data_IF_489031555844
#
_entry.id   IF_489031555844
#
_cell.length_a   1.000
_cell.length_b   1.000
_cell.length_c   1.000
_cell.angle_alpha   90.00
_cell.angle_beta   90.00
_cell.angle_gamma   90.00
#
_symmetry.space_group_name_H-M   'P 1'
#
loop_
_entity.id
_entity.type
_entity.pdbx_description
1 polymer ?
#
# COMPACT_ATOMS: atom_id res chain seq x y z
N UNK A 1 -28.05 1.35 -19.81
CA UNK A 1 -26.89 1.03 -20.40
C UNK A 1 -26.17 2.76 -20.06
N UNK A 2 -25.66 2.98 -19.26
CA UNK A 2 -24.96 4.11 -19.04
C UNK A 2 -23.69 3.85 -19.47
N UNK A 3 -23.22 4.78 -21.13
CA UNK A 3 -22.01 4.92 -21.53
C UNK A 3 -21.13 5.74 -21.08
N UNK A 4 -20.51 5.67 -19.61
CA UNK A 4 -19.79 7.00 -19.37
C UNK A 4 -18.10 6.73 -19.93
N UNK A 5 -18.72 7.41 -21.18
CA UNK A 5 -16.90 7.78 -21.90
C UNK A 5 -16.04 8.58 -20.91
N UNK A 6 -14.74 7.84 -20.21
CA UNK A 6 -14.06 8.97 -20.12
C UNK A 6 -12.55 8.68 -21.00
N UNK A 7 -12.72 10.61 -20.98
CA UNK A 7 -11.84 11.06 -22.07
C UNK A 7 -9.95 10.71 -21.44
N UNK A 8 -9.81 9.90 -21.96
CA UNK A 8 -8.13 10.13 -20.84
C UNK A 8 -7.56 11.42 -20.96
N UNK A 9 -7.49 12.28 -19.88
CA UNK A 9 -6.57 13.02 -19.40
C UNK A 9 -5.31 13.07 -19.28
N UNK A 10 -4.68 13.85 -20.12
CA UNK A 10 -3.08 14.17 -20.87
C UNK A 10 -2.18 13.30 -19.75
N UNK A 11 -2.13 13.49 -18.49
CA UNK A 11 -1.65 12.79 -17.68
C UNK A 11 -1.36 11.08 -17.65
N UNK A 12 -2.44 10.68 -18.20
CA UNK A 12 -2.88 9.41 -18.19
C UNK A 12 -1.52 8.49 -19.36
N UNK A 13 -1.75 9.69 -20.39
CA UNK A 13 -0.57 9.46 -21.50
C UNK A 13 1.07 9.56 -20.97
N UNK A 14 1.06 9.89 -20.51
CA UNK A 14 2.88 10.45 -20.03
C UNK A 14 3.29 8.92 -19.00
N UNK A 15 1.89 8.52 -18.07
CA UNK A 15 2.14 7.28 -17.62
C UNK A 15 3.08 6.11 -17.75
N UNK A 16 1.40 5.78 -18.94
CA UNK A 16 1.68 5.05 -20.16
C UNK A 16 2.96 4.86 -20.75
N UNK A 17 3.45 6.18 -20.97
CA UNK A 17 4.61 6.37 -21.94
C UNK A 17 5.96 5.95 -21.22
N UNK A 18 5.85 5.95 -19.70
CA UNK A 18 7.30 5.59 -18.72
C UNK A 18 7.52 4.61 -18.76
N UNK A 19 6.47 3.76 -18.25
CA UNK A 19 6.48 2.24 -18.51
C UNK A 19 6.12 1.45 -19.60
N UNK A 20 6.17 2.40 -20.86
CA UNK A 20 6.10 1.75 -21.97
C UNK A 20 5.22 0.64 -22.06
N UNK A 21 4.22 0.82 -21.52
CA UNK A 21 3.20 -0.49 -21.42
C UNK A 21 3.52 -1.85 -21.10
N UNK A 22 4.24 -1.73 -19.70
CA UNK A 22 4.67 -2.77 -18.93
C UNK A 22 3.52 -3.11 -18.05
N UNK A 23 3.17 -4.45 -18.26
CA UNK A 23 2.35 -5.24 -17.56
C UNK A 23 2.53 -4.76 -15.97
N UNK A 24 1.34 -4.48 -14.94
CA UNK A 24 1.80 -4.19 -13.38
C UNK A 24 2.13 -5.56 -12.79
N UNK A 25 3.18 -5.75 -12.14
CA UNK A 25 3.03 -6.79 -11.32
C UNK A 25 2.01 -7.43 -9.99
N UNK A 26 0.80 -6.35 -10.02
CA UNK A 26 -0.30 -7.10 -9.39
C UNK A 26 -0.66 -5.79 -9.87
N UNK A 27 -2.75 -6.10 -9.42
CA UNK A 27 -3.67 -5.31 -9.15
C UNK A 27 -4.51 -6.00 -8.25
N UNK A 28 -5.16 -4.59 -7.28
CA UNK A 28 -6.14 -4.42 -6.79
C UNK A 28 -6.99 -3.82 -7.23
N UNK A 29 -8.34 -4.84 -7.23
CA UNK A 29 -9.63 -4.53 -7.97
C UNK A 29 -10.60 -3.97 -6.72
N UNK A 30 -11.35 -3.27 -6.58
CA UNK A 30 -12.12 -2.84 -5.26
C UNK A 30 -13.72 -2.01 -5.74
N UNK A 31 -14.51 -2.67 -4.85
CA UNK A 31 -15.73 -2.22 -5.19
C UNK A 31 -16.29 -1.55 -4.14
N UNK A 32 -18.03 -0.71 -4.16
CA UNK A 32 -18.41 -0.93 -2.83
C UNK A 32 -18.87 0.33 -3.06
N UNK A 33 -19.71 1.04 -1.80
CA UNK A 33 -20.66 1.69 -1.46
C UNK A 33 -20.58 2.28 -0.19
N UNK A 34 -21.08 3.48 -0.45
CA UNK A 34 -21.54 4.35 0.97
C UNK A 34 -22.74 4.36 0.86
N UNK A 35 -23.82 3.65 2.40
CA UNK A 35 -25.15 3.73 1.76
C UNK A 35 -25.85 4.13 3.57
N UNK A 36 -26.76 4.09 3.73
CA UNK A 36 -27.73 4.75 4.98
C UNK A 36 -28.70 3.65 4.97
N UNK A 37 -28.44 3.36 6.44
CA UNK A 37 -29.31 2.40 7.37
C UNK A 37 -29.23 1.61 8.57
N UNK A 38 -27.61 1.60 8.33
CA UNK A 38 -26.75 1.31 9.87
C UNK A 38 -27.23 1.39 11.15
N UNK A 39 -27.77 0.47 11.70
CA UNK A 39 -28.16 0.94 13.10
C UNK A 39 -27.72 0.79 14.38
N UNK A 40 -26.78 -0.27 14.02
CA UNK A 40 -25.46 -0.55 14.85
C UNK A 40 -23.91 -0.45 14.16
N UNK A 41 -23.71 0.76 14.07
CA UNK A 41 -22.21 1.58 13.22
C UNK A 41 -21.31 1.95 14.25
N UNK A 42 -20.53 1.26 14.97
CA UNK A 42 -19.94 2.04 15.71
C UNK A 42 -18.05 1.01 15.90
N UNK A 43 -18.79 0.28 15.13
CA UNK A 43 -16.98 -0.45 14.90
C UNK A 43 -16.64 -0.62 13.19
N UNK A 44 -15.04 -0.88 13.16
CA UNK A 44 -14.73 -0.37 11.69
C UNK A 44 -14.01 -2.06 11.51
N UNK A 45 -13.80 -2.61 10.53
CA UNK A 45 -12.88 -3.40 9.62
C UNK A 45 -11.90 -2.83 8.66
N UNK A 46 -10.70 -3.07 9.19
CA UNK A 46 -9.73 -2.74 8.75
C UNK A 46 -9.31 -3.92 6.87
N UNK A 47 -9.67 -4.97 8.23
CA UNK A 47 -9.31 -6.22 6.74
C UNK A 47 -9.73 -7.28 7.53
N UNK A 48 -10.78 -7.28 6.70
CA UNK A 48 -11.61 -9.10 7.05
C UNK A 48 -12.07 -10.03 5.90
N UNK A 49 -11.49 -11.17 5.90
CA UNK A 49 -11.89 -11.80 4.57
C UNK A 49 -12.15 -13.37 5.70
N UNK A 50 -13.36 -13.44 5.43
CA UNK A 50 -13.75 -14.83 5.88
C UNK A 50 -14.41 -16.00 4.89
N UNK A 51 -14.92 -15.49 3.44
CA UNK A 51 -14.86 -16.79 2.64
C UNK A 51 -13.58 -17.50 1.97
N UNK A 52 -13.40 -18.96 1.72
CA UNK A 52 -12.62 -19.48 0.57
C UNK A 52 -12.70 -18.88 -0.58
N UNK A 53 -11.47 -18.85 -1.34
CA UNK A 53 -11.61 -18.55 -2.79
C UNK A 53 -12.81 -18.89 -3.57
N UNK A 54 -13.35 -18.06 -4.25
CA UNK A 54 -14.60 -17.64 -5.11
C UNK A 54 -14.24 -17.61 -6.47
N UNK A 55 -15.22 -18.00 -7.22
CA UNK A 55 -14.95 -17.96 -8.57
C UNK A 55 -16.28 -16.75 -8.90
N UNK A 56 -15.34 -15.55 -9.59
CA UNK A 56 -16.11 -14.68 -10.08
C UNK A 56 -15.72 -14.58 -11.13
N UNK A 57 -16.85 -13.93 -12.07
CA UNK A 57 -16.90 -14.52 -13.73
C UNK A 57 -15.97 -16.09 -13.86
N UNK A 58 -15.17 -15.71 -14.81
CA UNK A 58 -14.42 -16.95 -14.82
C UNK A 58 -12.84 -16.71 -14.37
N UNK A 59 -12.75 -16.15 -12.94
CA UNK A 59 -11.79 -15.54 -12.29
C UNK A 59 -11.86 -16.35 -11.19
N UNK A 60 -10.95 -16.75 -10.43
CA UNK A 60 -10.83 -17.70 -8.96
C UNK A 60 -10.20 -16.19 -8.05
N UNK A 61 -10.93 -15.67 -7.47
CA UNK A 61 -11.24 -14.43 -6.12
C UNK A 61 -10.98 -14.76 -4.77
N UNK A 62 -9.54 -14.41 -3.83
CA UNK A 62 -10.15 -14.03 -2.71
C UNK A 62 -10.41 -12.57 -2.78
N UNK A 63 -11.97 -12.36 -1.70
CA UNK A 63 -12.49 -11.13 -1.17
C UNK A 63 -11.89 -11.14 0.12
N UNK A 64 -11.58 -10.05 0.21
CA UNK A 64 -11.51 -8.67 1.65
C UNK A 64 -12.38 -7.55 1.53
N UNK A 65 -12.80 -7.02 3.38
CA UNK A 65 -13.93 -6.42 3.19
C UNK A 65 -13.20 -5.33 4.16
N UNK A 66 -13.28 -4.26 3.74
CA UNK A 66 -13.00 -2.72 4.84
C UNK A 66 -14.27 -2.20 4.64
N UNK A 67 -14.85 -1.58 6.18
CA UNK A 67 -15.95 -1.36 6.21
C UNK A 67 -15.98 -0.37 7.87
N UNK A 68 -16.32 0.87 7.58
CA UNK A 68 -16.46 2.65 8.44
C UNK A 68 -17.50 2.72 8.49
N UNK A 69 -17.98 3.52 9.53
CA UNK A 69 -18.81 4.94 9.54
C UNK A 69 -18.40 5.68 8.75
N UNK A 70 -19.24 6.20 8.04
CA UNK A 70 -18.67 7.52 7.64
C UNK A 70 -19.53 8.58 8.05
N UNK A 71 -18.23 9.87 7.96
CA UNK A 71 -18.26 11.31 8.21
C UNK A 71 -19.81 11.97 7.73
N UNK A 72 -20.55 11.23 6.82
CA UNK A 72 -21.73 12.29 6.89
C UNK A 72 -22.71 11.62 7.48
N UNK A 73 -22.40 10.97 8.39
CA UNK A 73 -23.89 10.39 9.64
C UNK A 73 -23.62 9.33 9.80
N UNK A 74 -24.11 9.12 11.28
CA UNK A 74 -24.09 7.97 12.40
C UNK A 74 -24.75 6.61 11.55
N UNK A 75 -25.48 6.87 10.65
CA UNK A 75 -26.17 5.31 10.23
C UNK A 75 -25.58 5.50 8.95
N UNK A 76 -24.48 6.22 8.31
CA UNK A 76 -24.25 5.98 6.86
C UNK A 76 -22.91 5.32 6.93
N UNK A 77 -22.64 4.30 6.32
CA UNK A 77 -21.13 3.41 6.47
C UNK A 77 -21.26 2.99 4.95
N UNK A 78 -19.49 3.04 5.03
CA UNK A 78 -18.66 3.03 3.69
C UNK A 78 -18.15 1.28 3.97
N UNK A 79 -19.11 0.85 2.75
CA UNK A 79 -18.31 -1.02 2.63
C UNK A 79 -17.37 -1.04 1.15
N UNK A 80 -15.84 -1.07 1.00
CA UNK A 80 -15.61 -1.48 0.39
C UNK A 80 -14.75 -3.57 0.32
N UNK A 81 -15.16 -4.03 -1.08
CA UNK A 81 -15.14 -5.28 -1.06
C UNK A 81 -13.60 -5.14 -2.23
N UNK A 82 -13.04 -5.82 -1.85
CA UNK A 82 -11.24 -6.18 -2.59
C UNK A 82 -11.16 -7.23 -2.82
N UNK A 83 -10.04 -7.19 -4.07
CA UNK A 83 -9.19 -8.42 -4.56
C UNK A 83 -8.19 -8.07 -4.85
N UNK A 84 -7.17 -8.92 -4.68
CA UNK A 84 -5.82 -8.86 -5.47
C UNK A 84 -5.34 -9.79 -6.44
N UNK A 85 -5.01 -9.75 -7.63
CA UNK A 85 -5.22 -10.69 -8.64
C UNK A 85 -3.51 -9.82 -9.08
N UNK A 86 -3.59 -11.25 -10.07
CA UNK A 86 -2.17 -11.29 -11.11
C UNK A 86 -2.99 -11.34 -12.44
N UNK A 87 -2.79 -9.74 -12.76
CA UNK A 87 -3.40 -8.79 -13.86
C UNK A 87 -3.11 -9.94 -15.29
N UNK A 88 -4.24 -10.64 -16.30
CA UNK A 88 -3.95 -11.62 -16.98
C UNK A 88 -5.91 -11.53 -17.61
N UNK A 89 -5.68 -11.82 -18.78
CA UNK A 89 -6.47 -12.21 -19.78
C UNK A 89 -7.89 -13.19 -19.01
N UNK A 90 -9.14 -12.87 -19.04
CA UNK A 90 -10.45 -13.80 -18.12
C UNK A 90 -10.20 -12.97 -16.35
N UNK A 91 -9.50 -12.26 -16.28
CA UNK A 91 -9.67 -11.43 -14.90
C UNK A 91 -11.11 -10.78 -14.64
N UNK A 92 -11.57 -10.75 -13.13
CA UNK A 92 -12.78 -9.70 -13.27
C UNK A 92 -13.22 -9.19 -13.71
N UNK A 93 -14.28 -8.56 -14.01
CA UNK A 93 -14.47 -7.64 -14.46
C UNK A 93 -15.27 -6.77 -13.23
N UNK A 94 -15.27 -5.15 -12.94
CA UNK A 94 -16.01 -4.68 -12.07
C UNK A 94 -17.22 -4.56 -11.96
N UNK A 95 -17.99 -4.70 -12.71
CA UNK A 95 -19.35 -4.69 -12.61
C UNK A 95 -19.57 -6.15 -12.09
N UNK A 96 -18.85 -7.08 -12.48
CA UNK A 96 -19.07 -8.92 -11.57
C UNK A 96 -18.66 -8.90 -10.28
N UNK A 97 -17.83 -8.17 -9.81
CA UNK A 97 -17.40 -8.08 -8.46
C UNK A 97 -18.42 -7.07 -7.72
N UNK A 98 -19.07 -5.76 -8.32
CA UNK A 98 -20.01 -5.23 -7.60
C UNK A 98 -21.16 -5.45 -7.50
N UNK A 99 -22.19 -6.35 -8.30
CA UNK A 99 -22.85 -7.75 -8.10
C UNK A 99 -22.76 -8.54 -7.02
N UNK A 100 -21.54 -8.97 -7.01
CA UNK A 100 -21.34 -10.42 -6.01
C UNK A 100 -21.19 -9.31 -4.72
N UNK A 101 -20.55 -8.04 -4.59
CA UNK A 101 -20.48 -7.78 -3.26
C UNK A 101 -21.55 -6.88 -3.01
N UNK A 102 -22.75 -6.59 -3.95
CA UNK A 102 -24.11 -6.62 -3.32
C UNK A 102 -24.60 -7.75 -2.75
N UNK A 103 -24.89 -8.43 -3.05
CA UNK A 103 -25.09 -9.87 -2.65
C UNK A 103 -24.51 -10.74 -0.96
N UNK A 104 -23.52 -10.27 -1.23
CA UNK A 104 -22.76 -10.64 0.13
C UNK A 104 -23.15 -9.68 1.36
N UNK A 105 -22.96 -8.36 0.97
CA UNK A 105 -23.83 -6.95 1.76
C UNK A 105 -24.96 -7.53 2.77
N UNK A 106 -25.66 -7.56 1.68
CA UNK A 106 -27.35 -8.09 2.34
C UNK A 106 -27.07 -9.48 3.13
N UNK A 107 -26.26 -10.30 3.15
CA UNK A 107 -26.13 -11.87 4.10
C UNK A 107 -25.73 -11.31 5.31
N UNK A 108 -24.25 -10.83 5.01
CA UNK A 108 -22.88 -10.59 5.90
C UNK A 108 -23.48 -9.38 6.61
N UNK A 109 -24.22 -8.39 7.05
CA UNK A 109 -24.71 -7.18 7.71
C UNK A 109 -25.97 -7.14 8.09
N UNK A 110 -27.08 -8.73 8.03
CA UNK A 110 -28.16 -8.62 8.78
C UNK A 110 -29.02 -7.29 8.28
N UNK A 111 -28.61 -6.61 7.48
CA UNK A 111 -29.92 -5.73 6.87
C UNK A 111 -30.19 -5.84 5.36
N UNK A 112 -31.17 -6.31 5.00
CA UNK A 112 -32.13 -6.62 3.73
C UNK A 112 -31.62 -4.66 2.65
N UNK A 113 -31.35 -5.36 1.71
CA UNK A 113 -31.28 -4.56 0.66
C UNK A 113 -31.81 -2.90 0.38
N UNK A 114 -33.40 -3.52 1.04
CA UNK A 114 -34.72 -2.77 0.59
C UNK A 114 -34.19 -1.59 1.75
N UNK A 115 -33.57 -2.04 3.17
CA UNK A 115 -33.67 -1.04 4.08
C UNK A 115 -32.26 0.16 3.95
N UNK A 116 -31.56 -0.39 2.73
CA UNK A 116 -30.36 0.91 2.34
C UNK A 116 -30.58 1.56 1.50
N UNK A 117 -30.40 2.80 1.73
CA UNK A 117 -30.19 3.61 0.99
C UNK A 117 -29.04 3.66 0.19
N UNK A 118 -28.41 3.46 -0.68
CA UNK A 118 -27.15 3.59 -1.47
C UNK A 118 -27.24 5.26 -1.75
N UNK A 119 -25.81 5.94 -0.84
CA UNK A 119 -26.02 7.34 -1.59
C UNK A 119 -24.59 7.69 -2.61
N UNK A 120 -23.75 6.65 -2.08
CA UNK A 120 -22.72 6.74 -3.33
C UNK A 120 -22.39 4.96 -3.60
N UNK A 121 -21.94 4.48 -4.88
CA UNK A 121 -21.09 3.71 -5.48
C UNK A 121 -19.37 3.87 -5.84
N UNK A 122 -18.35 3.12 -5.34
CA UNK A 122 -17.36 3.09 -5.71
C UNK A 122 -16.92 2.01 -6.91
N UNK A 123 -15.93 2.18 -7.20
CA UNK A 123 -15.30 0.90 -8.20
C UNK A 123 -13.69 1.80 -8.20
N UNK A 124 -12.56 0.89 -8.57
CA UNK A 124 -11.12 1.41 -8.46
C UNK A 124 -10.57 -0.16 -9.33
N UNK A 125 -9.75 0.16 -10.34
CA UNK A 125 -8.59 -0.58 -10.22
C UNK A 125 -7.18 -0.20 -9.96
N UNK A 126 -6.35 -0.81 -9.10
CA UNK A 126 -4.91 0.09 -8.18
C UNK A 126 -3.94 -1.08 -8.92
N UNK A 127 -2.81 -0.50 -9.89
CA UNK A 127 -2.27 -1.52 -10.24
C UNK A 127 -0.68 -1.01 -9.30
N UNK A 128 -0.12 -1.89 -8.70
CA UNK A 128 0.99 -2.28 -8.12
C UNK A 128 2.25 -2.45 -8.91
N UNK A 129 3.17 -1.60 -8.83
CA UNK A 129 4.78 -2.14 -9.51
C UNK A 129 5.84 -2.30 -8.32
N UNK A 130 6.45 -3.23 -8.36
CA UNK A 130 7.57 -4.00 -7.32
C UNK A 130 8.79 -2.78 -7.44
N UNK A 131 9.12 -2.40 -9.05
CA UNK A 131 9.76 -1.22 -8.82
C UNK A 131 8.85 0.14 -9.24
N UNK A 132 8.64 0.86 -7.50
CA UNK A 132 7.97 1.90 -7.45
C UNK A 132 8.73 2.69 -6.07
N UNK A 133 8.91 3.72 -6.01
CA UNK A 133 8.36 5.15 -6.38
C UNK A 133 9.18 5.00 -7.99
N UNK A 134 8.28 5.56 -9.05
CA UNK A 134 8.93 5.40 -10.44
C UNK A 134 10.07 6.88 -10.36
N UNK A 135 10.74 6.55 -10.83
CA UNK A 135 12.17 7.53 -11.32
C UNK A 135 11.45 8.85 -12.44
N UNK A 136 12.10 9.88 -12.01
CA UNK A 136 11.58 10.66 -12.80
C UNK A 136 12.55 10.58 -13.91
N UNK A 137 11.34 10.49 -15.10
CA UNK A 137 12.50 10.16 -16.90
C UNK A 137 12.47 11.49 -17.49
N UNK A 138 12.16 12.56 -17.40
CA UNK A 138 12.27 13.35 -18.08
C UNK A 138 12.25 15.04 -16.95
N UNK A 139 13.02 15.69 -17.66
CA UNK A 139 13.47 16.94 -17.14
C UNK A 139 12.44 18.05 -16.57
N UNK A 140 12.11 18.79 -15.36
CA UNK A 140 11.05 19.10 -15.14
C UNK A 140 9.83 18.69 -14.90
N UNK A 141 9.67 17.10 -15.12
CA UNK A 141 8.67 16.29 -14.59
C UNK A 141 9.19 15.30 -13.26
N UNK A 142 8.19 15.74 -12.96
CA UNK A 142 8.38 14.65 -11.41
C UNK A 142 6.59 13.97 -11.23
N UNK A 143 6.95 12.75 -10.88
CA UNK A 143 5.39 12.18 -10.48
C UNK A 143 5.61 12.01 -8.76
N UNK A 144 4.25 12.24 -8.99
CA UNK A 144 3.72 12.59 -7.57
C UNK A 144 2.02 11.55 -6.94
N UNK A 145 2.02 10.89 -5.86
CA UNK A 145 1.43 10.29 -5.22
C UNK A 145 0.86 8.79 -5.86
N UNK A 146 -0.30 8.50 -6.17
CA UNK A 146 -0.97 7.42 -7.27
C UNK A 146 0.09 7.34 -8.54
N UNK A 147 0.47 8.51 -9.04
CA UNK A 147 1.15 8.91 -9.98
C UNK A 147 2.71 8.08 -9.85
N UNK A 148 3.01 8.24 -8.65
CA UNK A 148 4.79 7.48 -8.56
C UNK A 148 4.48 6.15 -8.19
N UNK A 149 3.25 5.61 -8.05
CA UNK A 149 3.33 4.42 -7.51
C UNK A 149 3.73 4.33 -6.19
N UNK A 150 3.74 5.27 -5.79
CA UNK A 150 4.55 5.17 -3.87
C UNK A 150 3.09 4.70 -2.73
N UNK A 151 2.21 3.95 -3.28
CA UNK A 151 0.75 3.79 -2.81
C UNK A 151 1.28 2.44 -2.19
N UNK A 152 0.95 2.13 -1.22
CA UNK A 152 1.25 0.55 -0.94
C UNK A 152 0.36 -0.67 -1.71
N UNK A 153 1.23 -1.51 -1.95
CA UNK A 153 0.27 -2.88 -2.33
C UNK A 153 -0.33 -3.56 -1.40
N UNK A 154 -0.35 -3.23 -0.27
CA UNK A 154 -1.55 -4.12 0.40
C UNK A 154 -2.80 -2.96 1.21
N UNK A 155 -2.68 -2.41 1.87
CA UNK A 155 -3.36 -0.94 1.79
C UNK A 155 -4.22 -0.33 1.28
N UNK A 156 -3.59 -0.07 -0.37
CA UNK A 156 -3.69 0.73 -1.66
C UNK A 156 -4.24 2.39 -1.04
N UNK A 157 -3.71 2.77 0.19
CA UNK A 157 -3.85 4.03 1.07
C UNK A 157 -2.75 4.90 -0.06
N UNK A 158 -3.74 5.29 -0.97
CA UNK A 158 -2.52 6.62 -1.65
C UNK A 158 -2.29 7.68 -0.54
N UNK A 159 -3.60 8.14 -0.18
CA UNK A 159 -3.60 9.69 0.56
C UNK A 159 -2.78 8.97 1.69
N UNK A 160 -2.90 7.81 3.06
CA UNK A 160 -1.93 7.61 3.58
C UNK A 160 -0.73 7.46 3.52
N UNK A 161 -0.07 6.97 2.47
CA UNK A 161 1.16 7.30 1.75
C UNK A 161 1.78 8.79 1.30
N UNK A 162 0.66 9.83 0.89
CA UNK A 162 1.10 10.61 0.33
C UNK A 162 1.46 11.56 1.48
N UNK A 163 0.50 11.75 2.68
CA UNK A 163 0.53 12.67 3.60
C UNK A 163 2.07 12.13 4.54
N UNK A 164 2.34 10.87 4.71
CA UNK A 164 3.56 10.30 4.72
C UNK A 164 4.91 10.88 4.16
N UNK A 165 4.68 11.25 2.39
CA UNK A 165 5.53 11.54 1.77
C UNK A 165 5.68 13.37 1.64
N UNK A 166 4.54 13.66 1.80
CA UNK A 166 3.93 15.30 1.23
C UNK A 166 5.82 16.36 2.06
N UNK A 167 5.65 16.09 3.24
CA UNK A 167 7.37 17.03 3.94
C UNK A 167 8.34 16.57 2.94
N UNK A 168 8.83 15.85 2.54
CA UNK A 168 10.08 15.48 2.13
C UNK A 168 9.60 15.53 0.62
N UNK A 169 8.49 15.61 -0.22
CA UNK A 169 8.77 16.08 -1.52
C UNK A 169 8.26 17.23 -1.59
N UNK A 170 7.61 17.97 -0.68
CA UNK A 170 7.57 19.77 -0.85
C UNK A 170 8.93 20.24 -0.74
N UNK A 171 9.74 19.87 0.43
CA UNK A 171 11.05 20.37 0.49
C UNK A 171 12.05 20.17 -0.45
N UNK A 172 11.92 19.30 -1.28
CA UNK A 172 12.77 18.34 -2.49
C UNK A 172 12.45 19.02 -3.38
N UNK A 173 11.29 19.66 -3.92
CA UNK A 173 10.74 20.07 -5.25
C UNK A 173 11.32 21.52 -4.96
N UNK A 174 10.58 22.26 -3.74
CA UNK A 174 11.45 23.77 -3.40
C UNK A 174 12.72 23.89 -3.57
N UNK A 175 13.60 22.75 -3.11
CA UNK A 175 15.16 23.19 -3.27
C UNK A 175 15.70 22.63 -4.50
N UNK A 176 14.62 21.48 -5.13
CA UNK A 176 14.85 21.37 -6.83
C UNK A 176 15.07 22.34 -7.91
N UNK A 177 14.07 23.22 -7.11
CA UNK A 177 13.50 24.66 -8.44
C UNK A 177 14.84 25.48 -7.52
N UNK A 178 14.53 25.64 -6.70
CA UNK A 178 16.07 27.06 -6.36
C UNK A 178 17.02 26.74 -6.72
N UNK A 179 17.55 25.48 -6.89
CA UNK A 179 18.73 24.97 -7.03
C UNK A 179 19.29 24.98 -8.37
N UNK A 180 18.40 24.80 -9.24
CA UNK A 180 17.50 24.37 -10.63
C UNK A 180 18.74 23.11 -11.19
N UNK A 181 18.15 22.23 -10.10
CA UNK A 181 18.24 20.43 -10.32
C UNK A 181 17.07 19.80 -10.54
N UNK A 182 16.74 20.39 -11.69
CA UNK A 182 15.27 20.42 -12.60
C UNK A 182 15.56 19.37 -13.57
N UNK A 183 16.93 18.57 -13.86
CA UNK A 183 16.92 17.67 -14.35
C UNK A 183 16.03 16.30 -13.95
N UNK A 184 15.99 15.33 -15.06
CA UNK A 184 15.84 13.88 -15.11
C UNK A 184 16.22 13.35 -13.84
N UNK A 185 17.64 13.18 -13.29
CA UNK A 185 18.38 13.11 -12.65
C UNK A 185 18.52 13.04 -11.20
N UNK A 186 18.60 14.33 -10.84
CA UNK A 186 17.87 15.42 -9.74
C UNK A 186 16.85 14.91 -9.23
N UNK A 187 16.07 14.93 -10.08
CA UNK A 187 14.64 14.83 -9.72
C UNK A 187 14.20 13.54 -9.44
N UNK A 188 14.90 12.20 -9.89
CA UNK A 188 15.04 11.02 -9.57
C UNK A 188 15.28 10.37 -8.10
N UNK A 189 15.99 11.74 -7.44
CA UNK A 189 16.58 11.03 -6.06
C UNK A 189 15.02 11.66 -5.41
N UNK A 190 14.23 12.30 -5.62
CA UNK A 190 12.89 12.37 -4.87
C UNK A 190 12.08 11.09 -4.64
N UNK A 191 12.42 10.23 -5.49
CA UNK A 191 11.58 9.31 -5.87
C UNK A 191 12.42 8.03 -5.71
N UNK A 192 13.33 7.62 -4.50
CA UNK A 192 14.15 7.09 -4.39
C UNK A 192 13.49 5.46 -4.42
N UNK A 193 14.59 4.06 -4.73
CA UNK A 193 14.41 2.84 -4.24
C UNK A 193 13.48 2.19 -3.27
N UNK A 194 12.44 2.06 -2.95
CA UNK A 194 11.78 1.72 -1.22
C UNK A 194 11.66 0.38 -1.48
N UNK A 195 12.68 -0.35 -0.39
CA UNK A 195 12.90 -1.61 -0.43
C UNK A 195 11.16 -2.44 0.55
N UNK A 196 10.81 -1.41 1.90
CA UNK A 196 9.54 -1.68 2.18
C UNK A 196 8.59 -1.54 1.42
N UNK A 197 8.46 -0.73 0.80
CA UNK A 197 7.36 -1.07 -0.52
C UNK A 197 7.44 -2.40 -1.70
N UNK A 198 9.05 -2.08 -2.65
CA UNK A 198 9.27 -3.49 -2.95
C UNK A 198 8.68 -4.89 -1.29
N UNK A 199 9.26 -4.96 -0.75
CA UNK A 199 8.76 -6.05 -0.23
C UNK A 199 7.71 -6.29 0.63
N UNK A 200 6.99 -5.27 0.31
CA UNK A 200 4.98 -5.37 0.49
C UNK A 200 4.44 -5.95 -0.36
N UNK A 201 5.42 -6.31 -1.23
CA UNK A 201 4.42 -6.92 -2.80
C UNK A 201 4.00 -8.38 -2.87
N UNK A 202 5.03 -8.91 -1.87
CA UNK A 202 4.86 -10.05 -2.10
C UNK A 202 3.98 -10.23 -0.89
N UNK A 203 3.95 -9.37 -0.22
CA UNK A 203 2.18 -9.87 0.76
C UNK A 203 0.61 -10.41 -0.56
N UNK A 204 1.23 -9.04 -1.63
CA UNK A 204 -0.24 -8.80 -2.34
C UNK A 204 -0.59 -9.88 -3.02
N UNK A 205 1.09 -10.65 -3.82
CA UNK A 205 0.93 -11.66 -4.51
C UNK A 205 0.27 -13.21 -3.73
N UNK A 206 1.10 -13.32 -2.10
CA UNK A 206 0.48 -14.49 -1.80
C UNK A 206 -1.22 -14.44 -1.21
N UNK A 207 -1.70 -13.02 -1.16
CA UNK A 207 -2.78 -12.90 -0.77
C UNK A 207 -4.03 -12.78 -2.01
N UNK A 208 -3.14 -12.78 -3.50
CA UNK A 208 -4.15 -13.03 -4.69
C UNK A 208 -4.43 -14.71 -5.16
N UNK A 209 -5.77 -14.98 -5.24
CA UNK A 209 -6.21 -15.78 -5.51
C UNK A 209 -5.17 -16.42 -7.59
N UNK A 210 -5.20 -17.85 -7.40
CA UNK A 210 -4.66 -18.38 -8.90
C UNK A 210 -6.12 -19.20 -9.53
N UNK A 211 -5.88 -18.76 -10.71
CA UNK A 211 -6.85 -19.95 -11.30
C UNK A 211 -6.25 -21.20 -10.89
N UNK A 212 -5.00 -22.05 -10.97
CA UNK A 212 -4.84 -23.16 -11.22
C UNK A 212 -3.80 -22.88 -9.95
N UNK A 213 -4.34 -23.87 -8.44
CA UNK A 213 -3.81 -23.59 -7.31
C UNK A 213 -4.04 -25.31 -6.66
N UNK A 214 -2.90 -25.33 -6.60
CA UNK A 214 -2.05 -26.57 -5.74
C UNK A 214 -2.17 -26.46 -4.36
N UNK A 215 -2.79 -25.68 -4.11
CA UNK A 215 -3.12 -25.01 -2.10
C UNK A 215 -4.26 -25.08 -1.73
N UNK A 216 -4.80 -25.30 -0.58
CA UNK A 216 -6.63 -25.32 0.06
C UNK A 216 -6.77 -23.43 -0.64
N UNK A 217 -8.13 -23.56 -1.10
CA UNK A 217 -9.51 -23.09 -0.95
C UNK A 217 -8.66 -21.54 0.18
N UNK A 218 -8.78 -22.11 1.28
CA UNK A 218 -8.53 -21.30 2.52
C UNK A 218 -7.43 -20.92 2.81
N UNK A 219 -6.42 -21.75 2.29
CA UNK A 219 -5.04 -21.09 2.65
C UNK A 219 -4.67 -19.89 2.82
N UNK A 220 -5.38 -18.78 1.92
CA UNK A 220 -5.15 -17.33 1.95
C UNK A 220 -5.58 -16.69 3.38
N UNK A 221 -6.56 -17.30 4.14
CA UNK A 221 -7.15 -16.88 4.87
C UNK A 221 -6.49 -17.78 6.12
N UNK A 222 -5.88 -19.10 6.36
CA UNK A 222 -5.08 -19.75 7.01
C UNK A 222 -3.58 -18.60 7.27
N UNK A 223 -3.09 -18.23 6.68
CA UNK A 223 -2.26 -17.69 6.39
C UNK A 223 -2.14 -16.02 6.88
N UNK A 224 -3.22 -15.29 6.59
CA UNK A 224 -3.35 -14.05 7.32
C UNK A 224 -4.16 -14.66 8.79
N UNK A 225 -4.53 -15.58 9.15
CA UNK A 225 -5.05 -15.72 10.70
C UNK A 225 -3.07 -15.85 11.51
N UNK A 226 -2.70 -16.47 11.00
CA UNK A 226 -1.37 -17.45 11.58
C UNK A 226 -0.22 -15.92 11.38
N UNK A 227 -0.42 -14.70 10.36
CA UNK A 227 0.56 -13.59 10.45
C UNK A 227 -0.07 -12.78 11.95
N UNK A 228 -1.33 -12.24 11.36
CA UNK A 228 -1.70 -11.83 12.63
C UNK A 228 -1.90 -12.08 13.84
N UNK A 229 -2.10 -13.81 14.08
CA UNK A 229 -1.69 -14.60 15.38
C UNK A 229 -0.25 -14.02 15.78
N UNK A 230 0.59 -13.96 15.09
CA UNK A 230 2.00 -14.38 15.29
C UNK A 230 2.51 -12.36 15.97
N UNK A 231 1.83 -11.60 14.89
CA UNK A 231 2.05 -9.91 15.24
C UNK A 231 1.40 -9.68 16.37
N UNK A 232 0.43 -10.47 16.78
CA UNK A 232 -0.65 -10.07 18.30
C UNK A 232 0.47 -10.49 19.28
N UNK A 233 1.18 -11.79 19.32
CA UNK A 233 1.95 -12.33 20.07
C UNK A 233 3.04 -11.48 20.72
N UNK A 234 3.80 -10.31 19.10
CA UNK A 234 4.68 -9.84 19.10
C UNK A 234 4.31 -8.00 20.10
N UNK A 235 3.18 -7.97 20.25
CA UNK A 235 2.41 -7.20 20.31
C UNK A 235 2.50 -5.62 19.81
N UNK A 236 2.41 -4.68 20.02
CA UNK A 236 1.69 -3.08 19.42
C UNK A 236 2.94 -2.77 18.69
N UNK A 237 4.58 -2.91 19.15
CA UNK A 237 5.44 -2.71 18.33
C UNK A 237 5.56 -3.30 16.94
N UNK A 238 5.05 -4.35 16.67
CA UNK A 238 5.14 -5.23 15.31
C UNK A 238 3.64 -4.56 15.04
N UNK A 239 2.70 -5.28 15.36
CA UNK A 239 0.88 -5.10 15.26
C UNK A 239 0.99 -3.42 14.19
N UNK A 240 0.58 -2.73 15.38
CA UNK A 240 1.07 -1.24 14.87
C UNK A 240 1.18 -0.90 13.63
N UNK A 241 2.50 -0.77 13.48
CA UNK A 241 3.42 -0.42 11.87
C UNK A 241 3.10 -1.02 10.52
N UNK A 242 2.45 -2.40 10.76
CA UNK A 242 2.07 -2.92 9.86
C UNK A 242 0.42 -2.42 9.70
N UNK A 243 0.18 -1.98 10.38
CA UNK A 243 -1.34 -1.56 10.26
C UNK A 243 -2.06 -0.14 9.53
N UNK A 244 -0.28 0.28 9.88
CA UNK A 244 -0.69 1.44 9.34
C UNK A 244 0.25 1.32 8.06
N UNK A 245 0.83 -0.01 7.83
CA UNK A 245 1.46 -0.04 6.44
C UNK A 245 2.83 0.56 6.24
N UNK A 246 3.04 0.48 7.23
CA UNK A 246 4.59 0.79 7.40
C UNK A 246 5.51 -0.15 7.59
N UNK A 247 6.25 -1.25 6.67
CA UNK A 247 6.95 -2.37 6.36
C UNK A 247 8.12 -2.07 7.51
N UNK A 248 8.93 -2.60 8.25
CA UNK A 248 9.78 -2.35 8.79
C UNK A 248 10.36 -3.99 9.16
N UNK A 249 12.09 -3.95 8.79
CA UNK A 249 12.89 -5.24 8.72
C UNK A 249 12.64 -5.56 10.14
N UNK A 250 12.93 -5.00 10.84
CA UNK A 250 12.99 -5.98 12.58
C UNK A 250 11.55 -6.50 12.71
N UNK A 251 10.47 -6.11 13.02
CA UNK A 251 9.05 -6.59 13.03
C UNK A 251 8.96 -7.51 11.96
N UNK A 252 9.05 -7.28 10.35
CA UNK A 252 9.04 -8.04 9.80
C UNK A 252 9.90 -9.44 9.59
N UNK A 253 11.16 -9.58 10.01
CA UNK A 253 11.81 -10.27 10.60
C UNK A 253 11.42 -11.48 12.24
N UNK A 254 10.68 -10.79 12.70
CA UNK A 254 10.24 -11.40 13.97
C UNK A 254 8.71 -12.42 13.30
N UNK A 255 7.93 -11.45 13.02
CA UNK A 255 6.45 -12.11 12.35
C UNK A 255 7.07 -13.14 11.36
N UNK A 256 8.16 -12.81 10.73
CA UNK A 256 8.38 -14.37 9.86
C UNK A 256 8.78 -15.70 10.46
N UNK A 257 9.88 -15.36 11.56
CA UNK A 257 10.91 -16.23 12.07
C UNK A 257 9.61 -16.98 13.02
N UNK A 258 8.65 -16.25 14.06
CA UNK A 258 7.88 -16.95 14.63
C UNK A 258 6.71 -17.71 13.91
N UNK A 259 6.19 -17.34 12.79
CA UNK A 259 5.35 -18.31 11.59
C UNK A 259 6.08 -19.64 11.32
N UNK A 260 7.49 -19.30 10.78
CA UNK A 260 8.52 -20.78 11.25
C UNK A 260 8.63 -21.28 12.20
N UNK A 261 8.37 -21.06 13.50
CA UNK A 261 8.88 -21.93 14.43
C UNK A 261 7.07 -22.14 14.38
N UNK A 262 6.17 -21.67 14.47
CA UNK A 262 4.83 -21.53 15.16
C UNK A 262 4.06 -22.95 14.16
N UNK A 263 4.34 -23.02 12.65
CA UNK A 263 3.91 -23.18 11.99
C UNK A 263 4.18 -23.43 10.40
N UNK A 264 5.12 -24.46 10.54
CA UNK A 264 5.94 -24.58 9.48
C UNK A 264 5.87 -25.28 8.46
N UNK A 265 4.29 -26.05 8.49
CA UNK A 265 3.88 -26.35 7.73
C UNK A 265 3.27 -26.01 6.54
N UNK A 266 3.05 -24.64 7.09
CA UNK A 266 2.41 -23.71 6.03
C UNK A 266 3.69 -22.84 4.77
N UNK A 267 4.93 -23.48 5.03
CA UNK A 267 5.79 -22.69 3.97
C UNK A 267 5.92 -23.48 2.94
N UNK A 268 5.65 -24.86 2.56
CA UNK A 268 5.23 -25.30 0.82
C UNK A 268 4.11 -24.94 0.25
N UNK A 269 3.14 -24.41 1.26
CA UNK A 269 1.95 -24.09 0.70
C UNK A 269 2.32 -22.56 0.20
N UNK A 270 3.28 -21.46 1.05
CA UNK A 270 3.62 -20.50 0.77
C UNK A 270 4.63 -20.52 -1.04
N UNK A 271 5.00 -21.56 -0.70
CA UNK A 271 6.29 -21.55 -1.72
C UNK A 271 5.39 -22.00 -3.26
N UNK A 272 4.21 -22.61 -2.93
CA UNK A 272 3.35 -23.16 -3.94
C UNK A 272 2.38 -21.84 -4.58
N UNK A 273 1.93 -21.33 -3.54
CA UNK A 273 1.44 -19.71 -3.20
C UNK A 273 1.93 -19.08 -4.48
N UNK A 274 3.19 -18.24 -3.41
CA UNK A 274 4.04 -17.62 -4.59
C UNK A 274 4.99 -17.45 -5.99
N UNK A 275 5.44 -19.11 -5.61
CA UNK A 275 6.67 -19.43 -7.03
C UNK A 275 7.47 -19.08 -5.94
N UNK A 276 8.73 -20.04 -6.26
CA UNK A 276 9.87 -20.06 -6.13
C UNK A 276 10.89 -18.52 -6.46
N UNK A 277 10.88 -18.23 -7.88
CA UNK A 277 11.50 -17.10 -8.31
C UNK A 277 11.32 -15.86 -7.51
N UNK A 278 9.33 -16.01 -7.53
CA UNK A 278 9.32 -14.63 -6.76
C UNK A 278 10.18 -14.66 -4.94
N UNK A 279 10.17 -15.67 -4.37
CA UNK A 279 10.78 -15.40 -3.31
C UNK A 279 12.31 -15.11 -3.42
N UNK A 280 13.00 -15.49 -4.48
CA UNK A 280 14.28 -15.02 -4.24
C UNK A 280 14.48 -13.80 -5.12
N UNK A 281 13.98 -13.24 -5.83
CA UNK A 281 13.56 -11.88 -6.29
C UNK A 281 13.47 -10.68 -4.98
N UNK A 282 12.23 -11.16 -4.21
CA UNK A 282 11.81 -10.86 -2.63
C UNK A 282 12.83 -10.67 -1.71
N UNK A 283 13.99 -11.81 -1.39
CA UNK A 283 14.82 -11.82 -0.42
C UNK A 283 15.55 -10.84 -0.55
N UNK A 284 16.14 -10.00 -2.00
CA UNK A 284 17.03 -8.94 -2.12
C UNK A 284 16.58 -7.56 -1.87
N UNK A 285 15.23 -7.80 -2.10
CA UNK A 285 14.33 -6.45 -1.01
C UNK A 285 14.05 -6.40 0.51
N UNK A 286 14.42 -7.74 1.02
CA UNK A 286 14.00 -7.88 2.16
C UNK A 286 15.85 -7.57 2.80
N UNK A 287 16.73 -8.16 2.03
CA UNK A 287 17.84 -7.85 2.84
C UNK A 287 18.33 -6.64 2.43
N UNK A 288 17.89 -5.75 1.08
CA UNK A 288 17.80 -4.35 1.37
C UNK A 288 17.05 -3.37 2.25
N UNK A 289 16.36 -4.11 3.01
CA UNK A 289 14.88 -3.64 3.54
C UNK A 289 16.20 -3.31 5.21
N UNK A 290 16.83 -4.35 5.44
CA UNK A 290 17.37 -4.42 6.55
C UNK A 290 18.90 -3.53 6.46
N UNK A 291 19.79 -3.75 5.61
CA UNK A 291 20.73 -2.87 4.93
C UNK A 291 20.48 -1.36 4.81
N UNK A 292 19.23 -1.05 4.56
CA UNK A 292 19.03 0.64 4.98
C UNK A 292 18.40 0.50 6.46
N UNK A 293 18.20 -0.40 6.65
CA UNK A 293 17.75 -0.01 8.21
C UNK A 293 19.21 0.17 9.61
N UNK A 294 20.13 -0.48 9.07
CA UNK A 294 21.26 -0.35 9.52
C UNK A 294 21.92 0.91 9.34
N UNK A 295 21.94 1.28 7.77
CA UNK A 295 22.10 2.92 7.94
C UNK A 295 21.81 3.64 8.47
N UNK A 296 20.88 3.56 8.14
CA UNK A 296 20.11 4.82 8.72
C UNK A 296 20.34 5.07 10.70
N UNK A 297 20.45 3.81 11.42
CA UNK A 297 20.36 3.33 12.33
C UNK A 297 21.85 3.85 13.11
N UNK A 298 23.27 3.83 12.12
CA UNK A 298 24.28 3.51 12.95
C UNK A 298 25.13 4.43 11.86
N UNK A 299 24.86 4.75 10.66
CA UNK A 299 25.49 5.61 9.77
C UNK A 299 24.99 7.02 9.94
N UNK A 300 23.56 7.22 9.66
CA UNK A 300 22.94 8.20 10.19
C UNK A 300 23.51 9.39 10.90
N UNK A 301 23.33 9.01 12.36
CA UNK A 301 23.93 9.78 13.51
C UNK A 301 25.27 10.27 13.08
N UNK A 302 26.05 9.48 12.97
CA UNK A 302 28.26 9.86 12.70
C UNK A 302 27.76 11.04 11.48
N UNK A 303 27.10 10.65 10.38
CA UNK A 303 27.30 11.29 8.92
C UNK A 303 26.59 12.77 9.59
N UNK A 304 25.26 12.82 9.85
CA UNK A 304 24.80 14.16 10.67
C UNK A 304 25.75 15.00 10.91
N UNK A 305 26.01 14.13 12.30
CA UNK A 305 26.91 15.07 13.35
C UNK A 305 28.15 15.20 12.31
N UNK A 306 28.72 14.97 11.78
CA UNK A 306 29.69 15.32 11.20
C UNK A 306 30.00 16.67 9.76
N UNK A 307 28.64 16.66 9.30
CA UNK A 307 27.95 17.53 8.39
C UNK A 307 27.58 18.97 9.02
N UNK A 308 26.90 18.91 10.12
CA UNK A 308 26.41 20.05 10.87
C UNK A 308 28.16 20.83 11.73
N UNK A 309 29.04 20.61 11.36
CA UNK A 309 30.43 20.93 11.31
C UNK A 309 31.02 21.61 10.46
N UNK A 310 30.66 21.53 9.17
CA UNK A 310 31.30 21.69 7.64
C UNK A 310 30.46 22.80 7.04
N UNK A 311 31.23 24.32 6.81
CA UNK A 311 30.50 25.21 6.57
C UNK A 311 30.45 25.23 4.73
N UNK A 312 29.43 25.63 4.36
CA UNK A 312 29.21 26.60 2.74
C UNK A 312 29.38 25.54 1.64
N UNK A 313 28.52 25.64 0.61
CA UNK A 313 28.53 25.41 -0.42
C UNK A 313 28.69 23.93 -1.34
N UNK A 314 29.55 23.26 -1.01
CA UNK A 314 29.66 22.30 -2.01
C UNK A 314 28.56 20.84 -0.96
N UNK A 315 28.35 21.21 0.40
CA UNK A 315 27.27 20.44 0.96
C UNK A 315 25.79 20.42 0.37
N UNK A 316 25.67 21.29 -0.16
CA UNK A 316 24.25 21.30 -0.79
C UNK A 316 24.00 19.93 -1.84
N UNK A 317 24.79 19.57 -2.12
CA UNK A 317 24.61 18.00 -3.04
C UNK A 317 24.93 16.96 -2.63
N UNK A 318 25.35 16.84 -1.72
CA UNK A 318 25.43 15.80 -0.92
C UNK A 318 25.15 15.72 0.38
N UNK A 319 24.27 16.57 0.65
CA UNK A 319 23.12 16.92 1.82
C UNK A 319 22.04 16.96 1.20
N UNK A 320 21.60 17.31 -0.01
CA UNK A 320 20.50 16.63 -0.96
C UNK A 320 20.08 14.83 -1.22
N UNK A 321 21.68 14.88 -1.52
CA UNK A 321 21.63 13.04 -1.97
C UNK A 321 21.83 12.26 -0.67
N UNK A 322 22.45 12.85 0.58
CA UNK A 322 22.14 11.81 1.54
C UNK A 322 20.92 12.67 2.49
N UNK A 323 20.38 13.64 2.85
CA UNK A 323 19.14 13.36 3.13
C UNK A 323 18.18 12.84 2.69
N UNK A 324 17.98 12.90 1.18
CA UNK A 324 17.18 11.74 0.48
C UNK A 324 17.25 10.37 0.87
N UNK A 325 18.16 9.65 1.12
CA UNK A 325 18.58 8.54 1.11
C UNK A 325 18.50 8.32 2.96
N UNK A 326 18.84 9.22 4.13
CA UNK A 326 18.72 8.76 5.42
C UNK A 326 17.21 9.10 5.52
N UNK A 327 16.25 9.76 4.91
CA UNK A 327 14.98 10.05 5.32
C UNK A 327 14.10 9.24 4.57
N UNK A 328 14.18 8.54 4.29
CA UNK A 328 13.54 6.64 3.93
C UNK A 328 14.03 6.17 5.08
N UNK A 329 15.17 6.16 6.03
CA UNK A 329 14.59 5.86 7.62
C UNK A 329 14.01 6.63 8.41
N UNK A 330 14.08 7.81 8.11
CA UNK A 330 12.88 8.53 9.24
C UNK A 330 11.30 8.25 9.21
N UNK A 331 11.05 7.87 7.93
CA UNK A 331 9.82 7.47 7.60
C UNK A 331 9.45 5.93 7.97
N UNK A 332 10.49 4.89 7.96
CA UNK A 332 10.53 3.91 9.17
C UNK A 332 10.60 3.90 10.57
N UNK A 333 11.37 5.02 11.39
CA UNK A 333 11.43 5.22 12.63
C UNK A 333 10.14 5.79 12.99
N UNK A 334 9.48 6.52 11.83
CA UNK A 334 8.64 8.58 12.76
C UNK A 334 7.21 7.86 13.14
N UNK A 335 6.68 6.94 13.33
CA UNK A 335 5.56 6.41 13.78
C UNK A 335 5.10 6.32 14.94
N UNK A 336 5.81 7.02 15.64
CA UNK A 336 5.64 7.12 17.83
C UNK A 336 6.70 8.55 18.20
N UNK A 337 7.03 9.31 17.56
CA UNK A 337 7.44 10.83 18.25
C UNK A 337 6.92 11.87 17.14
N UNK A 338 5.38 12.30 17.67
CA UNK A 338 5.17 13.81 17.37
C UNK A 338 5.69 14.85 18.39
N UNK A 339 6.47 15.21 18.17
CA UNK A 339 7.13 16.07 19.03
C UNK A 339 5.55 17.41 19.05
N UNK A 340 5.47 17.88 19.93
CA UNK A 340 3.84 18.35 20.52
C UNK A 340 3.99 20.02 19.56
N UNK A 341 4.94 20.22 18.70
CA UNK A 341 5.41 21.80 18.66
C UNK A 341 4.84 22.13 17.27
N UNK A 342 4.10 21.61 16.29
CA UNK A 342 3.78 21.64 15.01
C UNK A 342 2.37 22.25 14.97
N UNK A 343 1.62 23.25 15.50
CA UNK A 343 0.04 23.25 15.61
C UNK A 343 0.28 23.89 13.63
N UNK A 344 -0.11 22.94 12.92
CA UNK A 344 -0.28 23.19 11.35
C UNK A 344 -2.30 22.98 11.11
N UNK A 345 -2.92 24.24 12.06
CA UNK A 345 -4.44 24.16 11.45
C UNK A 345 -5.08 22.72 10.74
N UNK A 346 -5.56 22.41 12.24
CA UNK A 346 -6.95 21.53 11.84
C UNK A 346 -7.84 22.70 11.21
N UNK A 347 -8.47 22.04 9.99
CA UNK A 347 -9.48 22.09 9.26
C UNK A 347 -10.85 22.12 10.11
N UNK A 348 -11.63 22.74 10.73
CA UNK A 348 -12.91 22.83 11.25
C UNK A 348 -13.43 22.15 10.84
N UNK A 349 -13.91 20.74 11.33
CA UNK A 349 -15.20 20.04 10.87
C UNK A 349 -15.87 20.18 11.96
N UNK A 350 -16.94 21.00 11.90
CA UNK A 350 -18.56 21.24 12.59
C UNK A 350 -18.40 20.38 13.57
N UNK A 351 -18.98 20.61 15.34
CA UNK A 351 -19.79 19.66 16.18
C UNK A 351 -21.07 19.10 15.40
#
# INVERSE_FOLDING_TARGET
MLTIRQKPTLSVLKFVQIRSGRKPDGVCLVVGSCARGFKDNSTSDVIYSSSSVKKVGDSEVQLFWEAFPAGSGPLDRTTYMFTYIDPQAGSPKLEELLEHCTTILADSTGVTLDNLEIQRVIYGIFPTYRDSPLPAAFNRILQFGDASGIQSPVSFGGFGSLTRHLGRLSTGVYEAVRGDFVDSYSLSLLNPYMPNLSASWLFQRAMSAKQQSDVSPDFINELLYVNFQCMQKLSDPVLRPFLQDVIKFGPLAKTLGLVMLNKPQIIPSIFKQVGIPVLVDWSGHFFMLGYYTLLSTFADPVIRSSFEKCDSSLVGLVWIFWRFHSFQAEIQNNSGSRNDNCRLVSATLVK
#
